data_IF_298257040250
#
_entry.id   IF_298257040250
#
_cell.length_a   1.000
_cell.length_b   1.000
_cell.length_c   1.000
_cell.angle_alpha   90.00
_cell.angle_beta   90.00
_cell.angle_gamma   90.00
#
_symmetry.space_group_name_H-M   'P 1'
#
loop_
_entity.id
_entity.type
_entity.pdbx_description
1 polymer ?
#
# COMPACT_ATOMS: atom_id res chain seq x y z
N UNK A 1 -15.57 18.73 2.52
CA UNK A 1 -14.59 18.78 4.13
C UNK A 1 -12.90 18.91 3.59
N UNK A 2 -12.62 18.50 2.51
CA UNK A 2 -11.24 18.07 1.84
C UNK A 2 -10.55 20.03 2.00
N UNK A 3 -11.58 20.40 0.76
CA UNK A 3 -11.02 21.87 0.83
C UNK A 3 -10.86 22.81 2.14
N UNK A 4 -11.58 23.29 2.43
CA UNK A 4 -11.57 23.30 4.14
C UNK A 4 -10.27 22.98 4.72
N UNK A 5 -10.53 21.80 4.73
CA UNK A 5 -9.34 21.11 5.81
C UNK A 5 -7.70 21.61 5.06
N UNK A 6 -7.59 21.46 3.61
CA UNK A 6 -6.30 22.13 3.33
C UNK A 6 -6.17 23.42 2.77
N UNK A 7 -7.25 24.26 3.10
CA UNK A 7 -7.21 25.88 2.46
C UNK A 7 -7.15 25.99 1.23
N UNK A 8 -7.39 24.42 -0.32
CA UNK A 8 -7.21 24.56 -1.46
C UNK A 8 -8.60 23.91 -1.93
N UNK A 9 -9.24 24.75 -3.41
CA UNK A 9 -10.10 24.67 -3.97
C UNK A 9 -10.37 22.73 -4.85
N UNK A 10 -10.23 22.24 -3.85
CA UNK A 10 -10.13 20.57 -4.66
C UNK A 10 -11.27 20.48 -5.32
N UNK A 11 -10.81 20.25 -6.79
CA UNK A 11 -11.86 19.71 -7.55
C UNK A 11 -11.34 18.02 -8.03
N UNK A 12 -12.44 16.97 -8.56
CA UNK A 12 -12.28 15.62 -8.72
C UNK A 12 -13.09 15.66 -9.58
N UNK A 13 -12.96 15.84 -10.77
CA UNK A 13 -14.34 15.14 -12.05
C UNK A 13 -14.25 14.14 -11.77
N UNK A 14 -16.05 13.74 -12.32
CA UNK A 14 -16.16 12.11 -12.07
C UNK A 14 -15.87 11.34 -13.10
N UNK A 15 -15.03 11.94 -14.38
CA UNK A 15 -14.57 11.31 -15.66
C UNK A 15 -12.75 11.24 -14.86
N UNK A 16 -12.40 11.15 -13.92
CA UNK A 16 -10.95 11.21 -13.58
C UNK A 16 -11.13 11.14 -11.73
N UNK A 17 -12.31 9.93 -11.30
CA UNK A 17 -11.94 9.67 -10.17
C UNK A 17 -10.65 9.14 -9.41
N UNK A 18 -9.56 8.89 -10.33
CA UNK A 18 -8.40 8.15 -10.11
C UNK A 18 -7.41 9.34 -9.63
N UNK A 19 -7.90 10.29 -10.23
CA UNK A 19 -7.51 12.16 -9.35
C UNK A 19 -7.30 11.59 -7.62
N UNK A 20 -8.05 11.15 -7.09
CA UNK A 20 -8.36 11.11 -5.48
C UNK A 20 -6.62 10.34 -4.77
N UNK A 21 -5.96 9.65 -5.87
CA UNK A 21 -4.55 9.11 -5.06
C UNK A 21 -3.84 10.17 -4.83
N UNK A 22 -3.85 10.93 -5.49
CA UNK A 22 -2.94 12.26 -5.17
C UNK A 22 -3.35 12.91 -3.88
N UNK A 23 -4.53 12.69 -3.37
CA UNK A 23 -5.08 13.07 -2.29
C UNK A 23 -4.55 12.54 -0.76
N UNK A 24 -4.13 11.19 -1.19
CA UNK A 24 -3.87 9.98 -0.13
C UNK A 24 -2.81 10.60 0.62
N UNK A 25 -1.82 11.41 0.66
CA UNK A 25 -0.80 12.26 1.09
C UNK A 25 -1.87 13.11 2.35
N UNK A 26 -2.81 13.34 1.94
CA UNK A 26 -3.80 14.46 3.01
C UNK A 26 -4.40 13.81 4.09
N UNK A 27 -4.95 12.82 3.84
CA UNK A 27 -5.97 11.96 4.37
C UNK A 27 -5.60 12.13 6.31
N UNK A 28 -4.17 12.40 6.84
CA UNK A 28 -3.61 12.68 7.95
C UNK A 28 -4.69 14.39 8.33
N UNK A 29 -4.57 15.07 7.61
CA UNK A 29 -5.22 15.88 7.82
C UNK A 29 -6.40 16.55 7.42
N UNK A 30 -7.14 15.80 6.17
CA UNK A 30 -8.55 15.69 5.94
C UNK A 30 -9.18 15.41 6.86
N UNK A 31 -8.59 13.78 7.05
CA UNK A 31 -9.15 13.06 8.77
C UNK A 31 -9.16 13.81 9.91
N UNK A 32 -8.55 14.66 10.29
CA UNK A 32 -7.68 15.12 11.13
C UNK A 32 -9.06 14.60 12.50
N UNK A 33 -10.21 15.17 12.53
CA UNK A 33 -10.95 15.34 13.20
C UNK A 33 -11.23 13.30 13.69
N UNK A 34 -11.35 13.01 12.99
CA UNK A 34 -11.39 11.19 13.01
C UNK A 34 -10.01 10.66 13.92
N UNK A 35 -8.83 10.93 13.36
CA UNK A 35 -7.80 10.68 13.66
C UNK A 35 -7.47 10.73 15.23
N UNK A 36 -8.27 11.54 16.09
CA UNK A 36 -7.27 12.45 17.65
C UNK A 36 -7.23 11.53 18.44
N UNK A 37 -7.74 9.87 18.24
CA UNK A 37 -7.43 8.97 19.33
C UNK A 37 -6.60 7.87 18.42
N UNK A 38 -5.91 8.03 17.60
CA UNK A 38 -4.99 6.95 16.89
C UNK A 38 -3.53 7.43 16.82
N UNK A 39 -2.61 6.83 16.93
CA UNK A 39 -1.11 6.45 17.19
C UNK A 39 -0.32 6.60 15.19
N UNK A 40 -1.03 6.49 14.39
CA UNK A 40 -0.86 6.30 13.11
C UNK A 40 -2.76 6.27 12.52
N UNK A 41 -2.14 6.67 11.05
CA UNK A 41 -2.73 6.38 10.46
C UNK A 41 -2.50 6.28 9.18
N UNK A 42 -3.30 5.25 7.68
CA UNK A 42 -2.66 4.92 6.55
C UNK A 42 -3.83 4.88 5.45
N UNK A 43 -2.68 4.90 3.99
CA UNK A 43 -3.84 4.78 2.92
C UNK A 43 -3.07 3.20 2.37
N UNK A 44 -4.57 2.96 1.66
CA UNK A 44 -4.27 1.58 0.85
C UNK A 44 -5.19 1.82 -0.09
N UNK A 45 -4.86 0.64 -0.96
CA UNK A 45 -5.67 0.56 -2.75
C UNK A 45 -6.97 -0.76 -2.27
N UNK A 46 -8.13 -0.16 -2.80
CA UNK A 46 -9.53 -1.48 -2.44
C UNK A 46 -9.19 -2.71 -3.20
N UNK A 47 -7.77 -2.80 -3.92
CA UNK A 47 -7.68 -3.73 -4.65
C UNK A 47 -6.94 -4.86 -4.16
N UNK A 48 -6.63 -5.11 -3.48
CA UNK A 48 -5.98 -5.96 -2.72
C UNK A 48 -6.34 -6.70 -1.47
N UNK A 49 -6.05 -8.12 -0.98
CA UNK A 49 -6.07 -9.04 0.10
C UNK A 49 -5.17 -8.68 1.02
N UNK A 50 -5.67 -8.91 2.75
CA UNK A 50 -4.86 -8.89 3.61
C UNK A 50 -4.53 -9.90 4.40
N UNK A 51 -3.27 -10.42 4.49
CA UNK A 51 -2.97 -11.42 5.57
C UNK A 51 -3.00 -10.49 6.74
N UNK A 52 -2.02 -11.27 7.35
CA UNK A 52 -2.00 -10.64 8.89
C UNK A 52 -0.72 -9.87 8.86
N UNK A 53 -1.42 -8.40 8.83
CA UNK A 53 -0.16 -7.09 8.64
C UNK A 53 0.47 -6.93 10.22
N UNK A 54 -0.30 -7.41 11.24
CA UNK A 54 0.99 -7.67 12.72
C UNK A 54 2.07 -8.32 12.57
N UNK A 55 2.24 -9.40 11.68
CA UNK A 55 3.42 -10.09 11.38
C UNK A 55 4.59 -9.80 10.72
N UNK A 56 3.87 -8.22 10.03
CA UNK A 56 4.97 -7.80 9.46
C UNK A 56 5.00 -6.19 9.70
N UNK A 57 4.15 -5.22 10.01
CA UNK A 57 4.17 -3.83 11.13
C UNK A 57 4.32 -4.25 12.67
N UNK A 58 4.77 -4.80 12.97
CA UNK A 58 5.34 -4.81 14.27
C UNK A 58 5.28 -3.45 15.25
N UNK A 59 5.09 -3.91 16.92
CA UNK A 59 5.21 -2.83 17.69
C UNK A 59 6.77 -2.39 17.44
N UNK A 60 8.10 -2.64 17.16
CA UNK A 60 8.89 -2.41 17.58
C UNK A 60 9.03 -1.69 15.81
N UNK A 61 8.64 -2.02 15.12
CA UNK A 61 8.72 -1.10 13.45
C UNK A 61 8.30 0.33 13.77
N UNK A 62 6.69 0.30 14.47
CA UNK A 62 6.25 1.40 14.95
C UNK A 62 6.62 2.27 16.04
N UNK A 63 7.09 1.76 17.03
CA UNK A 63 7.70 2.63 18.17
C UNK A 63 9.30 3.31 17.08
N UNK A 64 9.68 2.67 16.44
CA UNK A 64 11.00 3.50 15.96
C UNK A 64 11.11 4.36 14.76
N UNK A 65 9.35 4.15 13.74
CA UNK A 65 9.56 4.62 12.78
C UNK A 65 8.60 5.69 12.40
N UNK A 66 8.51 6.99 11.76
CA UNK A 66 7.17 7.96 11.47
C UNK A 66 6.67 7.66 10.34
N UNK A 67 7.28 6.96 9.46
CA UNK A 67 6.64 6.11 8.11
C UNK A 67 6.86 4.78 7.57
N UNK A 68 5.65 3.81 7.50
CA UNK A 68 6.23 2.42 7.15
C UNK A 68 5.69 2.20 5.54
N UNK A 69 6.25 2.00 4.66
CA UNK A 69 5.51 1.73 3.49
C UNK A 69 6.02 0.52 3.22
N UNK A 70 5.21 -0.42 2.34
CA UNK A 70 5.65 -1.77 1.87
C UNK A 70 6.88 -1.72 0.60
N UNK A 71 7.33 -0.83 -0.06
CA UNK A 71 8.31 -0.70 -0.64
C UNK A 71 9.78 -0.31 -0.37
N UNK A 72 10.74 -1.36 -1.33
CA UNK A 72 12.16 -1.13 -1.35
C UNK A 72 12.93 0.36 -1.76
N UNK A 73 12.55 1.32 -0.93
CA UNK A 73 13.20 2.46 -1.08
C UNK A 73 12.21 3.71 -2.01
N UNK A 74 11.20 3.40 -2.63
CA UNK A 74 9.79 3.81 -3.17
C UNK A 74 8.61 4.08 -1.95
N UNK A 75 8.40 4.73 -1.84
CA UNK A 75 6.70 4.98 -1.52
C UNK A 75 5.79 4.42 -2.71
N UNK A 76 5.07 3.28 -2.15
CA UNK A 76 4.01 2.89 -3.02
C UNK A 76 2.66 3.19 -2.27
N UNK A 77 1.44 3.67 -3.31
CA UNK A 77 0.36 3.91 -3.29
C UNK A 77 -0.78 3.51 -2.93
N UNK A 78 -0.17 2.08 -2.70
CA UNK A 78 -1.05 0.62 -2.22
C UNK A 78 -0.81 0.75 -0.76
N UNK A 79 0.01 0.94 -0.38
CA UNK A 79 0.52 1.00 1.21
C UNK A 79 0.98 2.18 2.19
N UNK A 80 0.58 2.75 2.65
CA UNK A 80 1.35 3.40 3.33
C UNK A 80 1.04 4.03 5.06
N UNK A 81 1.45 4.10 5.97
CA UNK A 81 1.28 4.26 7.17
C UNK A 81 2.01 5.29 8.10
N UNK A 82 1.62 6.46 8.27
CA UNK A 82 2.21 7.42 8.69
C UNK A 82 1.79 7.92 10.59
N UNK A 83 2.67 8.33 11.36
CA UNK A 83 2.24 8.49 12.95
C UNK A 83 1.85 9.87 12.87
N UNK A 84 0.67 9.70 13.25
CA UNK A 84 -0.56 10.83 13.67
C UNK A 84 0.30 11.83 14.43
N UNK A 85 1.05 12.92 13.70
CA UNK A 85 1.36 14.34 14.49
C UNK A 85 1.07 14.75 13.32
N UNK A 86 0.83 16.82 13.60
CA UNK A 86 0.38 17.81 13.25
C UNK A 86 1.93 17.80 12.23
N UNK A 87 3.00 17.89 12.58
CA UNK A 87 4.27 17.70 11.84
C UNK A 87 4.28 16.78 10.17
N UNK A 88 3.93 15.53 10.35
CA UNK A 88 4.01 14.66 9.56
C UNK A 88 2.41 14.75 9.06
N UNK A 89 1.22 14.99 9.30
CA UNK A 89 0.18 15.69 8.59
C UNK A 89 0.45 16.39 7.65
N UNK A 90 0.91 17.41 7.96
CA UNK A 90 1.40 18.34 7.23
C UNK A 90 2.68 18.48 6.11
N UNK A 91 3.12 17.17 6.24
CA UNK A 91 4.11 16.72 5.26
C UNK A 91 3.80 16.88 3.71
N UNK A 92 2.72 16.72 3.22
CA UNK A 92 2.16 17.30 1.80
C UNK A 92 2.85 18.66 1.47
N UNK A 93 2.30 19.61 1.99
CA UNK A 93 2.61 20.73 1.69
C UNK A 93 4.25 21.14 1.55
N UNK A 94 4.94 20.62 2.02
CA UNK A 94 6.22 20.61 2.01
C UNK A 94 6.72 20.08 0.65
N UNK A 95 5.74 19.16 -0.46
CA UNK A 95 6.12 18.82 -1.30
C UNK A 95 5.98 19.48 -2.85
N UNK A 96 7.64 19.27 -3.43
CA UNK A 96 7.99 20.00 -4.26
C UNK A 96 6.31 20.21 -5.42
N UNK A 97 5.90 21.18 -6.06
CA UNK A 97 4.68 21.39 -7.10
C UNK A 97 3.46 20.66 -6.34
N UNK A 98 3.09 20.64 -5.52
CA UNK A 98 2.09 19.98 -4.33
C UNK A 98 0.50 20.75 -4.81
N UNK A 99 0.61 22.45 -4.52
CA UNK A 99 -0.79 23.21 -5.04
C UNK A 99 -1.05 23.13 -6.44
N UNK A 100 0.12 23.15 -7.13
CA UNK A 100 -0.40 23.21 -8.92
C UNK A 100 -0.83 21.44 -9.17
N UNK A 101 -0.09 20.47 -8.05
CA UNK A 101 -0.68 19.25 -8.64
C UNK A 101 -2.43 19.67 -8.23
N UNK A 102 -2.85 19.76 -6.85
CA UNK A 102 -3.98 19.64 -6.59
C UNK A 102 -5.18 21.13 -7.36
N UNK A 103 -4.41 22.28 -8.20
CA UNK A 103 -5.07 22.76 -8.79
C UNK A 103 -5.37 21.98 -10.35
N UNK A 104 -4.77 21.54 -10.96
CA UNK A 104 -4.49 20.41 -11.97
C UNK A 104 -5.95 19.50 -11.87
N UNK A 105 -7.17 19.18 -12.35
CA UNK A 105 -7.95 18.45 -12.13
C UNK A 105 -7.75 17.09 -13.43
N UNK A 106 -6.88 17.47 -14.16
CA UNK A 106 -6.83 17.02 -15.89
C UNK A 106 -5.62 15.53 -15.72
N UNK A 107 -4.99 16.27 -14.84
CA UNK A 107 -3.52 14.65 -14.63
C UNK A 107 -3.36 13.96 -13.26
N UNK A 108 -2.81 13.17 -13.14
CA UNK A 108 -1.90 12.20 -12.40
C UNK A 108 -0.96 12.47 -11.78
N UNK A 109 -0.81 13.29 -10.22
CA UNK A 109 0.75 13.99 -10.55
C UNK A 109 1.83 12.64 -9.49
N UNK A 110 0.88 11.62 -9.19
CA UNK A 110 1.56 10.76 -8.51
C UNK A 110 2.11 10.97 -6.88
N UNK A 111 1.81 11.98 -6.28
CA UNK A 111 1.68 12.64 -5.29
C UNK A 111 1.83 11.55 -3.98
N UNK A 112 1.27 10.43 -4.22
CA UNK A 112 1.28 9.15 -2.90
C UNK A 112 2.41 8.26 -3.64
N UNK A 113 2.94 8.55 -4.53
CA UNK A 113 4.18 7.21 -4.64
C UNK A 113 5.32 8.49 -5.14
N UNK A 114 5.39 9.26 -6.28
CA UNK A 114 6.82 9.85 -7.06
C UNK A 114 7.36 10.74 -5.97
N UNK A 115 6.80 11.78 -5.86
CA UNK A 115 6.77 13.33 -5.51
C UNK A 115 6.95 13.10 -4.02
N UNK A 116 6.07 12.15 -2.92
CA UNK A 116 6.74 11.57 -1.65
C UNK A 116 7.90 10.96 -1.89
N UNK A 117 7.87 10.11 -2.77
CA UNK A 117 9.91 9.37 -2.58
C UNK A 117 10.63 10.00 -2.85
N UNK A 118 10.49 11.09 -3.74
CA UNK A 118 11.90 12.02 -4.03
C UNK A 118 11.65 12.85 -2.93
N UNK A 119 10.53 13.59 -2.17
CA UNK A 119 10.70 14.47 -1.46
C UNK A 119 11.64 14.09 0.17
N UNK A 120 11.13 12.67 -0.15
CA UNK A 120 11.82 11.87 1.50
C UNK A 120 13.19 11.50 1.09
N UNK A 121 13.73 11.31 0.11
CA UNK A 121 14.91 10.34 -0.76
C UNK A 121 15.92 11.87 -0.63
N UNK A 122 15.76 12.99 -1.04
CA UNK A 122 16.26 14.25 -0.94
C UNK A 122 16.85 14.40 0.24
N UNK A 123 16.04 14.51 1.15
CA UNK A 123 16.56 14.94 2.77
C UNK A 123 17.60 13.51 3.30
N UNK A 124 17.80 12.69 2.24
CA UNK A 124 18.82 11.34 2.60
C UNK A 124 20.20 11.82 2.06
N UNK A 125 21.37 11.85 2.63
CA UNK A 125 22.64 12.02 1.97
C UNK A 125 22.85 11.08 1.15
N UNK A 126 23.10 11.71 0.13
CA UNK A 126 23.40 10.52 -1.19
C UNK A 126 24.62 9.88 -1.02
N UNK A 127 24.05 8.64 -0.42
CA UNK A 127 25.26 7.26 -0.22
C UNK A 127 25.09 6.11 -1.21
N UNK A 128 26.02 5.37 -1.43
CA UNK A 128 25.97 4.28 -2.08
C UNK A 128 24.99 3.43 -1.60
N UNK A 129 24.73 2.45 -2.60
CA UNK A 129 23.91 1.43 -1.35
C UNK A 129 23.97 0.06 -0.70
N UNK A 130 25.79 0.07 -0.10
CA UNK A 130 26.45 -0.71 0.36
C UNK A 130 26.17 0.08 1.59
N UNK A 131 26.28 1.51 1.86
CA UNK A 131 26.66 2.71 2.50
C UNK A 131 25.57 2.97 3.49
N UNK A 132 24.35 2.73 2.74
CA UNK A 132 22.96 2.83 3.02
C UNK A 132 22.72 2.87 4.80
N UNK A 133 23.54 1.70 5.38
CA UNK A 133 23.73 1.07 6.72
C UNK A 133 23.96 2.39 7.64
N UNK A 134 24.82 3.33 7.06
CA UNK A 134 25.46 4.15 8.13
C UNK A 134 24.62 5.61 7.93
N UNK A 135 23.20 5.32 7.55
CA UNK A 135 22.39 6.61 7.70
C UNK A 135 22.00 6.99 9.25
N UNK A 136 23.09 7.11 9.85
CA UNK A 136 23.54 8.14 11.50
C UNK A 136 23.50 9.19 11.24
N UNK A 137 23.23 10.05 9.76
CA UNK A 137 23.47 10.96 9.85
C UNK A 137 22.33 12.10 8.66
N UNK A 138 21.32 11.57 9.52
CA UNK A 138 20.13 12.34 9.14
C UNK A 138 19.71 13.18 9.36
N UNK A 139 19.58 14.49 8.82
CA UNK A 139 19.28 15.93 9.08
C UNK A 139 18.42 15.75 10.38
N UNK A 140 18.76 16.47 11.44
CA UNK A 140 17.44 16.44 12.55
C UNK A 140 16.37 17.01 12.41
N UNK A 141 15.39 16.11 12.47
CA UNK A 141 13.86 16.13 12.10
C UNK A 141 13.34 15.81 10.36
N UNK A 142 14.29 15.06 9.98
CA UNK A 142 13.59 14.17 8.92
C UNK A 142 12.84 12.90 9.69
N UNK A 143 11.87 12.80 8.65
CA UNK A 143 11.05 11.50 9.02
C UNK A 143 12.16 10.31 8.74
N UNK A 144 11.30 9.40 9.88
CA UNK A 144 12.08 8.18 10.16
C UNK A 144 11.29 7.42 9.34
N UNK A 145 11.52 6.53 8.00
CA UNK A 145 10.65 5.65 7.48
C UNK A 145 11.14 4.24 6.98
N UNK A 146 10.53 3.44 7.10
CA UNK A 146 10.71 2.06 7.14
C UNK A 146 10.32 1.65 5.92
N UNK A 147 11.51 0.87 5.11
CA UNK A 147 11.57 0.08 3.72
C UNK A 147 11.65 -1.02 4.04
N UNK A 148 10.61 -1.88 3.43
CA UNK A 148 10.78 -3.31 3.47
C UNK A 148 11.56 -4.10 2.26
N UNK A 149 13.42 -4.25 3.00
CA UNK A 149 14.34 -4.44 1.77
C UNK A 149 14.53 -5.51 1.78
N UNK A 150 14.04 -6.33 3.00
CA UNK A 150 14.52 -7.66 2.99
C UNK A 150 14.06 -8.69 1.83
N UNK A 151 12.91 -8.36 2.04
CA UNK A 151 11.59 -9.80 1.29
C UNK A 151 10.52 -8.90 1.11
N UNK A 152 9.82 -9.05 -0.35
CA UNK A 152 8.83 -8.16 -0.69
C UNK A 152 7.95 -8.84 0.09
N UNK A 153 6.99 -8.06 0.82
CA UNK A 153 6.22 -8.18 1.71
C UNK A 153 4.43 -7.99 1.09
N UNK A 154 4.68 -7.84 -0.71
CA UNK A 154 2.96 -7.59 -1.71
C UNK A 154 3.60 -8.64 -2.57
N UNK A 155 2.46 -8.74 -3.28
CA UNK A 155 2.57 -9.18 -4.59
C UNK A 155 2.94 -8.61 -5.72
N UNK A 156 4.02 -8.53 -6.02
CA UNK A 156 4.66 -7.13 -7.26
C UNK A 156 4.08 -8.18 -8.83
N UNK A 157 3.91 -7.17 -9.53
CA UNK A 157 4.05 -7.64 -11.47
C UNK A 157 4.21 -9.10 -12.05
N UNK A 158 5.79 -9.08 -11.56
CA UNK A 158 6.19 -10.44 -11.48
C UNK A 158 5.93 -11.87 -11.21
N UNK A 159 6.14 -11.63 -9.81
CA UNK A 159 5.02 -12.95 -9.13
C UNK A 159 3.61 -13.18 -9.96
N UNK A 160 3.01 -12.31 -10.42
CA UNK A 160 1.41 -12.39 -10.67
C UNK A 160 1.97 -13.07 -11.91
N UNK A 161 2.72 -12.52 -13.13
CA UNK A 161 3.32 -12.67 -14.57
C UNK A 161 3.72 -14.79 -14.07
N UNK A 162 4.51 -14.64 -13.66
CA UNK A 162 4.96 -16.31 -13.13
C UNK A 162 4.08 -17.23 -12.48
N UNK A 163 3.33 -16.79 -11.87
CA UNK A 163 1.96 -17.81 -11.09
C UNK A 163 1.21 -17.76 -12.32
N UNK A 164 1.08 -16.89 -13.02
CA UNK A 164 -0.54 -17.14 -14.15
C UNK A 164 0.47 -18.32 -15.01
N UNK A 165 1.78 -18.03 -15.66
CA UNK A 165 2.88 -19.06 -16.77
C UNK A 165 2.91 -20.21 -15.75
N UNK A 166 2.76 -20.40 -14.72
CA UNK A 166 2.86 -21.83 -14.19
C UNK A 166 1.44 -22.24 -13.46
N UNK A 167 0.31 -21.40 -13.69
CA UNK A 167 -1.17 -22.32 -13.45
C UNK A 167 -0.88 -22.43 -12.00
N UNK A 168 0.04 -21.98 -11.15
CA UNK A 168 0.34 -21.85 -9.70
C UNK A 168 -0.75 -20.40 -9.03
N UNK A 169 -1.96 -20.81 -8.60
CA UNK A 169 -2.62 -19.25 -7.79
C UNK A 169 -2.04 -19.21 -6.42
N UNK A 170 -2.31 -17.72 -6.18
CA UNK A 170 -1.93 -17.57 -4.75
C UNK A 170 -2.87 -18.14 -3.95
N UNK A 171 -2.29 -17.91 -2.58
CA UNK A 171 -3.94 -18.24 -1.58
C UNK A 171 -4.09 -17.37 -0.30
N UNK A 172 -5.39 -17.39 -0.11
CA UNK A 172 -5.35 -17.01 1.40
C UNK A 172 -5.98 -18.28 2.05
N UNK A 173 -5.84 -17.70 3.37
CA UNK A 173 -5.66 -19.39 4.50
C UNK A 173 -5.47 -18.96 5.65
N UNK A 174 -6.88 -18.81 6.58
CA UNK A 174 -6.93 -18.37 7.73
C UNK A 174 -6.31 -17.67 8.54
N UNK A 175 -6.80 -16.19 7.52
CA UNK A 175 -6.23 -15.09 7.98
C UNK A 175 -4.56 -14.67 7.17
N UNK A 176 -3.90 -15.58 6.73
CA UNK A 176 -2.65 -15.23 6.03
C UNK A 176 -2.97 -15.13 4.79
N UNK A 177 -1.98 -14.64 4.05
CA UNK A 177 -1.95 -14.50 2.40
C UNK A 177 -0.33 -15.00 2.06
N UNK A 178 -0.71 -15.47 1.01
CA UNK A 178 0.72 -16.38 0.25
C UNK A 178 0.99 -16.17 -1.20
N UNK A 179 2.21 -16.41 -1.54
CA UNK A 179 2.39 -15.92 -3.09
C UNK A 179 2.16 -17.94 -3.65
N UNK A 180 2.50 -17.84 -4.82
CA UNK A 180 2.38 -18.64 -5.76
C UNK A 180 3.62 -19.89 -5.43
N UNK A 181 4.44 -19.71 -4.16
CA UNK A 181 5.64 -20.83 -3.77
C UNK A 181 5.48 -20.82 -2.94
N UNK A 182 4.47 -20.38 -2.05
CA UNK A 182 3.74 -20.59 -0.77
C UNK A 182 4.38 -19.74 0.00
N UNK A 183 5.08 -18.31 -0.11
CA UNK A 183 5.43 -17.59 0.93
C UNK A 183 4.95 -16.49 1.47
N UNK A 184 4.46 -16.40 2.94
CA UNK A 184 3.76 -15.63 3.36
C UNK A 184 3.64 -13.93 2.87
N UNK A 185 2.91 -13.10 2.82
CA UNK A 185 2.98 -12.03 2.13
C UNK A 185 1.97 -11.17 3.20
N UNK A 186 2.25 -9.81 3.60
CA UNK A 186 1.26 -8.75 4.25
C UNK A 186 -0.37 -9.20 3.65
N UNK A 187 0.41 -8.78 2.32
CA UNK A 187 -0.84 -8.10 1.41
C UNK A 187 -0.59 -8.89 -0.01
N UNK A 188 -1.76 -9.40 -0.87
CA UNK A 188 -1.61 -9.35 -2.33
C UNK A 188 -2.41 -8.02 -2.93
N UNK A 189 -1.79 -8.01 -4.00
CA UNK A 189 -2.21 -6.35 -4.66
C UNK A 189 -2.61 -6.73 -5.72
N UNK A 190 -3.54 -6.98 -6.55
CA UNK A 190 -4.10 -7.33 -8.20
C UNK A 190 -3.92 -6.26 -9.03
N UNK A 191 -3.23 -5.81 -9.11
CA UNK A 191 -3.48 -4.38 -10.12
C UNK A 191 -2.90 -4.90 -11.67
N UNK A 192 -2.56 -6.35 -11.71
CA UNK A 192 -2.50 -6.89 -12.92
C UNK A 192 -3.46 -7.84 -13.45
N UNK A 193 -3.85 -8.96 -12.05
CA UNK A 193 -5.33 -9.28 -12.11
C UNK A 193 -6.35 -8.96 -12.05
N UNK A 194 -6.91 -7.76 -11.98
CA UNK A 194 -8.00 -7.03 -11.46
C UNK A 194 -8.30 -7.20 -13.22
N UNK A 195 -7.68 -6.89 -14.31
CA UNK A 195 -8.18 -6.72 -15.82
C UNK A 195 -8.76 -8.10 -16.27
N UNK A 196 -8.03 -9.32 -15.75
CA UNK A 196 -8.66 -10.46 -16.32
C UNK A 196 -9.62 -11.19 -15.84
N UNK A 197 -9.42 -11.17 -14.16
CA UNK A 197 -10.20 -11.54 -13.03
C UNK A 197 -12.21 -11.34 -13.44
N UNK A 198 -12.56 -12.48 -13.97
CA UNK A 198 -13.97 -12.11 -14.04
C UNK A 198 -14.78 -13.44 -13.65
N UNK A 199 -14.27 -14.81 -12.55
CA UNK A 199 -15.20 -15.56 -11.68
C UNK A 199 -14.26 -15.14 -10.18
N UNK A 200 -15.82 -15.17 -9.83
CA UNK A 200 -15.90 -14.94 -7.98
C UNK A 200 -16.72 -16.38 -7.67
N UNK A 201 -16.21 -17.13 -6.87
CA UNK A 201 -16.46 -18.15 -6.10
C UNK A 201 -16.50 -18.19 -5.10
N UNK A 202 -17.22 -17.12 -4.45
CA UNK A 202 -17.39 -17.25 -3.05
C UNK A 202 -18.51 -15.73 -2.81
N UNK A 203 -19.01 -16.27 -1.34
CA UNK A 203 -19.79 -15.37 -1.25
C UNK A 203 -19.92 -14.87 0.29
N UNK A 204 -19.83 -13.12 0.79
CA UNK A 204 -19.14 -12.90 2.06
C UNK A 204 -19.84 -13.47 3.56
N UNK A 205 -21.22 -13.93 3.45
CA UNK A 205 -21.76 -14.93 4.43
C UNK A 205 -21.17 -16.01 4.31
N UNK A 206 -20.61 -16.79 3.53
CA UNK A 206 -20.22 -17.90 3.88
C UNK A 206 -18.61 -18.18 4.45
N UNK A 207 -17.72 -16.90 5.20
CA UNK A 207 -16.81 -16.86 6.14
C UNK A 207 -15.46 -18.08 5.59
N UNK A 208 -15.00 -17.77 4.70
CA UNK A 208 -14.07 -19.16 4.12
C UNK A 208 -12.95 -18.87 4.09
N UNK A 209 -12.27 -20.42 5.23
CA UNK A 209 -11.11 -20.55 5.62
C UNK A 209 -10.41 -20.77 4.53
N UNK A 210 -10.24 -20.68 3.28
CA UNK A 210 -9.13 -20.79 2.07
C UNK A 210 -9.86 -19.85 1.26
N UNK A 211 -9.01 -19.63 0.66
CA UNK A 211 -9.15 -18.83 -0.91
C UNK A 211 -7.78 -19.22 -1.94
N UNK A 212 -8.30 -19.18 -2.96
CA UNK A 212 -7.32 -19.42 -4.04
C UNK A 212 -7.26 -18.30 -4.86
N UNK A 213 -6.83 -17.28 -5.89
CA UNK A 213 -6.39 -16.39 -6.52
C UNK A 213 -5.57 -16.32 -7.32
N UNK A 214 -6.02 -16.24 -8.74
CA UNK A 214 -5.82 -16.22 -9.77
C UNK A 214 -5.74 -15.25 -10.70
N UNK A 215 -5.02 -15.41 -12.46
CA UNK A 215 -5.82 -13.94 -13.31
C UNK A 215 -7.11 -14.02 -13.72
N UNK A 216 -7.75 -15.56 -13.25
CA UNK A 216 -9.40 -15.97 -13.39
C UNK A 216 -10.17 -15.14 -12.60
N UNK A 217 -9.82 -14.97 -11.31
CA UNK A 217 -10.90 -14.97 -10.43
C UNK A 217 -10.50 -15.19 -8.81
N UNK A 218 -11.29 -15.27 -8.21
CA UNK A 218 -11.01 -15.73 -6.62
C UNK A 218 -12.21 -16.76 -6.36
N UNK A 219 -11.56 -17.98 -6.30
CA UNK A 219 -12.24 -19.34 -6.19
C UNK A 219 -11.74 -20.21 -4.54
N UNK A 220 -13.23 -20.82 -4.26
CA UNK A 220 -12.58 -22.00 -3.29
C UNK A 220 -11.84 -22.87 -3.47
N UNK A 221 -12.03 -24.12 -4.59
CA UNK A 221 -11.86 -24.81 -5.16
C UNK A 221 -10.68 -24.47 -6.33
N UNK A 222 -9.92 -25.00 -6.39
CA UNK A 222 -8.47 -24.94 -7.90
C UNK A 222 -9.71 -24.91 -9.03
N UNK A 223 -9.13 -23.85 -10.05
CA UNK A 223 -10.28 -23.97 -11.26
C UNK A 223 -10.05 -25.01 -12.15
N UNK A 224 -9.36 -26.11 -11.38
CA UNK A 224 -9.42 -27.43 -12.56
C UNK A 224 -9.97 -28.35 -11.46
N UNK A 225 -10.97 -28.41 -10.70
CA UNK A 225 -12.24 -29.00 -10.42
C UNK A 225 -11.89 -30.23 -9.08
N UNK A 226 -10.75 -30.21 -8.73
CA UNK A 226 -10.24 -31.07 -7.71
C UNK A 226 -10.46 -30.21 -6.01
N UNK A 227 -11.54 -30.92 -5.78
CA UNK A 227 -12.32 -30.28 -4.35
C UNK A 227 -10.90 -30.87 -3.53
N UNK A 228 -10.47 -30.10 -2.79
CA UNK A 228 -10.01 -30.40 -1.49
C UNK A 228 -10.72 -31.23 -0.71
N UNK A 229 -10.43 -31.92 -0.52
CA UNK A 229 -11.03 -33.15 0.98
C UNK A 229 -11.37 -32.51 1.78
N UNK A 230 -12.51 -32.63 2.22
CA UNK A 230 -12.71 -32.12 3.74
C UNK A 230 -12.39 -33.01 4.99
N UNK A 231 -11.57 -32.09 5.80
CA UNK A 231 -10.83 -33.03 6.71
C UNK A 231 -12.09 -33.00 7.62
N UNK A 232 -12.22 -34.56 8.05
CA UNK A 232 -12.99 -35.41 8.65
C UNK A 232 -12.60 -34.76 10.01
#
# INVERSE_FOLDING_TARGET
MASKKLGLPIRIPSEFAYKLCDYKICLGRICEDYLQNYEFWGACDLDAIWGRIRTFLTPRILAQHDIVTSGQGRVWGHFLVIRNTARLNDLYSKMPGFEEAVADTGSLHRLDERVITEYLNERLPRVPARLRRLRKWLPQGSPKVFWHWRSPVVSHGRMQSEAKTLGKPFSWESGRAFNHLGSELMYLHFHKYKESMRAEDFVWKRNPEKLLISSSGITLTHPRGQRMADAS
#
